data_IF_892510173676
#
_entry.id   IF_892510173676
#
_cell.length_a   1.000
_cell.length_b   1.000
_cell.length_c   1.000
_cell.angle_alpha   90.00
_cell.angle_beta   90.00
_cell.angle_gamma   90.00
#
_symmetry.space_group_name_H-M   'P 1'
#
loop_
_entity.id
_entity.type
_entity.pdbx_description
1 polymer ?
#
# COMPACT_ATOMS: atom_id res chain seq x y z
N UNK A 1 6.26 10.16 -8.00
CA UNK A 1 7.33 8.73 -7.28
C UNK A 1 8.32 8.74 -8.23
N UNK A 2 9.90 8.65 -7.31
CA UNK A 2 10.69 8.66 -7.62
C UNK A 2 11.21 6.83 -7.61
N UNK A 3 12.04 6.48 -9.16
CA UNK A 3 12.61 5.58 -9.17
C UNK A 3 13.19 5.17 -7.84
N UNK A 4 13.31 3.40 -7.25
CA UNK A 4 13.96 3.12 -6.13
C UNK A 4 15.33 3.00 -6.55
N UNK A 5 15.88 3.91 -5.61
CA UNK A 5 17.55 3.91 -5.61
C UNK A 5 18.50 2.61 -5.36
N UNK A 6 17.56 1.71 -4.80
CA UNK A 6 18.54 0.84 -4.33
C UNK A 6 19.25 0.13 -5.56
N UNK A 7 19.00 -0.31 -6.59
CA UNK A 7 19.82 -1.06 -7.59
C UNK A 7 21.05 0.05 -7.70
N UNK A 8 20.70 1.41 -7.78
CA UNK A 8 22.16 1.94 -8.17
C UNK A 8 22.92 2.29 -6.94
N UNK A 9 22.45 2.36 -5.48
CA UNK A 9 23.07 1.85 -4.41
C UNK A 9 23.52 0.93 -4.24
N UNK A 10 23.33 -0.09 -4.77
CA UNK A 10 24.34 -1.71 -4.72
C UNK A 10 25.57 -1.60 -5.79
N UNK A 11 25.33 -1.08 -6.51
CA UNK A 11 26.49 -0.30 -7.89
C UNK A 11 27.30 0.28 -7.40
N UNK A 12 26.89 0.95 -6.76
CA UNK A 12 28.14 2.29 -5.92
C UNK A 12 28.67 1.58 -4.92
N UNK A 13 28.42 -0.08 -4.56
CA UNK A 13 29.15 -1.00 -3.12
C UNK A 13 28.53 -0.61 -1.82
N UNK A 14 27.49 -0.27 -2.04
CA UNK A 14 26.68 0.05 -0.52
C UNK A 14 25.85 -0.59 -1.13
N UNK A 15 25.51 -1.42 0.45
CA UNK A 15 25.15 -2.44 1.32
C UNK A 15 23.85 -1.70 1.93
N UNK A 16 22.61 -2.99 1.55
CA UNK A 16 21.62 -2.44 2.38
C UNK A 16 21.81 -3.41 4.02
N UNK A 17 21.30 -2.56 4.91
CA UNK A 17 21.60 -2.65 6.53
C UNK A 17 20.10 -3.15 6.98
N UNK A 18 19.19 -2.83 6.61
CA UNK A 18 17.89 -2.93 7.06
C UNK A 18 16.65 -3.21 5.82
N UNK A 19 15.71 -3.97 5.71
CA UNK A 19 14.37 -3.93 4.75
C UNK A 19 13.24 -3.88 5.71
N UNK A 20 12.67 -2.47 5.72
CA UNK A 20 11.57 -2.42 6.80
C UNK A 20 10.66 -3.44 5.76
N UNK A 21 10.21 -3.71 5.02
CA UNK A 21 9.16 -4.32 4.65
C UNK A 21 9.68 -6.10 4.55
N UNK A 22 10.69 -6.66 5.12
CA UNK A 22 11.19 -7.75 5.75
C UNK A 22 10.99 -7.65 7.20
N UNK A 23 10.82 -6.81 8.12
CA UNK A 23 10.24 -6.32 9.65
C UNK A 23 9.16 -7.08 9.83
N UNK A 24 8.83 -7.65 10.97
CA UNK A 24 7.76 -7.43 11.62
C UNK A 24 6.90 -6.56 12.05
N UNK A 25 7.18 -5.05 11.89
CA UNK A 25 6.94 -3.95 12.11
C UNK A 25 5.49 -3.91 11.55
N UNK A 26 4.35 -3.68 12.02
CA UNK A 26 3.45 -3.15 10.92
C UNK A 26 2.92 -2.00 10.83
N UNK A 27 3.39 -1.39 9.68
CA UNK A 27 3.13 0.01 9.65
C UNK A 27 2.33 0.33 8.13
N UNK A 28 1.70 0.65 7.94
CA UNK A 28 0.75 1.60 6.89
C UNK A 28 1.19 2.34 5.92
N UNK A 29 2.33 1.90 5.07
CA UNK A 29 3.17 2.62 4.59
C UNK A 29 2.45 3.39 3.35
N UNK A 30 1.60 2.52 2.61
CA UNK A 30 0.80 2.66 1.15
C UNK A 30 -0.86 2.72 1.96
N UNK A 31 -1.33 3.97 2.01
CA UNK A 31 -2.49 3.80 2.37
C UNK A 31 -3.63 4.99 0.99
N UNK A 32 -5.03 4.51 1.17
CA UNK A 32 -5.94 5.36 0.13
C UNK A 32 -6.68 5.96 1.18
N UNK A 33 -7.07 6.99 0.78
CA UNK A 33 -7.73 7.67 2.39
C UNK A 33 -8.84 9.13 1.52
N UNK A 34 -10.04 9.07 1.71
CA UNK A 34 -11.53 9.36 1.36
C UNK A 34 -11.77 10.29 2.35
N UNK A 35 -12.47 11.31 1.68
CA UNK A 35 -13.22 12.00 2.49
C UNK A 35 -14.82 11.37 3.52
N UNK A 36 -14.32 11.50 4.83
CA UNK A 36 -15.96 10.81 5.97
C UNK A 36 -16.87 11.03 5.26
N UNK A 37 -17.02 12.35 4.65
CA UNK A 37 -18.77 12.55 3.89
C UNK A 37 -18.48 11.95 2.49
N UNK A 38 -17.68 11.43 1.62
CA UNK A 38 -17.83 10.76 0.37
C UNK A 38 -18.22 9.20 0.47
N UNK A 39 -17.29 8.81 2.42
CA UNK A 39 -17.60 7.23 2.04
C UNK A 39 -18.85 7.01 2.55
N UNK A 40 -19.63 7.79 3.78
CA UNK A 40 -20.99 8.04 4.31
C UNK A 40 -21.96 7.98 2.82
N UNK A 41 -21.60 8.78 2.07
CA UNK A 41 -22.72 9.36 0.43
C UNK A 41 -22.82 8.65 -0.30
N UNK A 42 -21.47 7.75 -0.50
CA UNK A 42 -21.23 7.05 -1.93
C UNK A 42 -20.37 5.59 -2.09
N UNK A 43 -21.52 4.91 -0.96
CA UNK A 43 -20.34 3.42 -0.57
C UNK A 43 -20.31 3.04 -2.09
N UNK A 44 -21.35 2.74 -3.07
CA UNK A 44 -21.33 2.58 -4.46
C UNK A 44 -19.76 3.23 -4.90
N UNK A 45 -19.44 4.32 -5.20
CA UNK A 45 -18.24 4.46 -5.19
C UNK A 45 -17.04 3.92 -4.67
N UNK A 46 -17.32 4.09 -3.11
CA UNK A 46 -16.28 3.63 -2.22
C UNK A 46 -16.01 1.67 -2.38
N UNK A 47 -16.54 1.17 -2.77
CA UNK A 47 -16.78 -0.39 -3.28
C UNK A 47 -16.27 -0.16 -4.73
N UNK A 48 -16.24 0.47 -5.77
CA UNK A 48 -16.07 0.65 -7.15
C UNK A 48 -14.04 0.97 -6.90
N UNK A 49 -13.89 1.93 -6.61
CA UNK A 49 -12.32 2.46 -6.14
C UNK A 49 -11.72 1.07 -5.22
N UNK A 50 -12.35 0.42 -4.16
CA UNK A 50 -11.52 -0.51 -3.24
C UNK A 50 -11.21 -1.81 -4.81
N UNK A 51 -12.30 -2.45 -5.28
CA UNK A 51 -12.09 -3.21 -6.09
C UNK A 51 -11.32 -3.18 -7.29
N UNK A 52 -10.70 -1.60 -8.37
CA UNK A 52 -10.50 -1.39 -9.00
C UNK A 52 -8.88 -1.22 -8.43
N UNK A 53 -8.64 -0.82 -6.71
CA UNK A 53 -7.38 -1.36 -6.61
C UNK A 53 -6.80 -2.88 -6.51
N UNK A 54 -8.06 -3.66 -6.25
CA UNK A 54 -7.38 -4.72 -5.72
C UNK A 54 -7.52 -5.68 -6.85
N UNK A 55 -8.43 -5.59 -7.81
CA UNK A 55 -8.09 -5.65 -9.13
C UNK A 55 -6.89 -5.75 -9.30
N UNK A 56 -6.26 -4.14 -9.87
CA UNK A 56 -4.85 -4.00 -10.33
C UNK A 56 -3.96 -4.53 -9.82
N UNK A 57 -3.67 -4.50 -8.40
CA UNK A 57 -2.86 -5.22 -7.56
C UNK A 57 -3.00 -6.65 -8.00
N UNK A 58 -3.97 -7.38 -8.01
CA UNK A 58 -3.70 -8.70 -8.95
C UNK A 58 -3.31 -8.58 -10.08
N UNK A 59 -3.49 -7.93 -11.13
CA UNK A 59 -3.24 -7.70 -12.21
C UNK A 59 -1.36 -7.35 -12.19
N UNK A 60 -1.39 -6.45 -11.56
CA UNK A 60 0.33 -6.39 -11.15
C UNK A 60 0.76 -7.54 -10.80
N UNK A 61 0.89 -8.22 -10.13
CA UNK A 61 1.11 -9.17 -9.13
C UNK A 61 0.75 -10.32 -10.39
N UNK A 62 0.19 -11.01 -11.21
CA UNK A 62 -0.33 -11.83 -11.82
C UNK A 62 0.17 -11.80 -13.32
N UNK A 63 0.39 -10.35 -14.24
CA UNK A 63 1.50 -9.91 -15.11
C UNK A 63 2.39 -8.98 -15.01
N UNK A 64 3.69 -10.13 -15.32
CA UNK A 64 4.69 -9.24 -14.95
C UNK A 64 5.40 -7.94 -16.53
N UNK A 65 4.34 -8.70 -17.43
CA UNK A 65 4.78 -7.46 -18.57
C UNK A 65 3.86 -5.85 -18.56
N UNK A 66 2.69 -5.93 -18.08
CA UNK A 66 1.76 -5.65 -17.64
C UNK A 66 2.21 -4.45 -16.62
N UNK A 67 2.82 -5.28 -15.45
CA UNK A 67 3.73 -4.41 -14.20
C UNK A 67 4.78 -3.56 -14.44
N UNK A 68 5.34 -4.24 -15.85
CA UNK A 68 6.34 -3.12 -15.79
C UNK A 68 5.97 -2.29 -16.67
N UNK A 69 5.06 -2.52 -17.63
CA UNK A 69 4.71 -1.53 -18.46
C UNK A 69 4.37 0.07 -17.46
N UNK A 70 3.29 -0.27 -16.62
CA UNK A 70 2.77 0.46 -15.84
C UNK A 70 3.68 1.37 -15.12
N UNK A 71 4.72 0.76 -14.63
CA UNK A 71 6.28 0.79 -13.74
C UNK A 71 6.97 2.24 -14.53
N UNK A 72 7.12 1.62 -15.86
CA UNK A 72 7.86 2.71 -17.16
C UNK A 72 7.22 4.18 -17.46
N UNK A 73 5.64 4.06 -17.31
CA UNK A 73 4.75 5.18 -17.28
C UNK A 73 5.22 5.79 -16.24
N UNK A 74 5.00 5.21 -14.98
CA UNK A 74 4.86 6.28 -13.34
C UNK A 74 6.03 6.92 -13.26
N UNK A 75 6.56 5.78 -13.27
CA UNK A 75 8.55 6.41 -12.93
C UNK A 75 9.27 6.79 -13.83
N UNK A 76 8.79 6.77 -15.43
CA UNK A 76 9.64 7.95 -16.31
C UNK A 76 10.94 7.17 -16.64
N UNK A 77 11.43 5.56 -16.69
CA UNK A 77 12.75 5.13 -16.69
C UNK A 77 12.28 3.86 -17.70
N UNK A 78 13.57 3.79 -18.19
CA UNK A 78 14.26 2.63 -19.28
C UNK A 78 15.40 1.91 -18.70
N UNK A 79 15.65 1.70 -17.77
CA UNK A 79 16.66 1.28 -16.89
C UNK A 79 15.86 -0.29 -16.54
N UNK A 80 16.27 -1.18 -17.20
CA UNK A 80 15.63 -2.47 -17.11
C UNK A 80 16.12 -3.54 -15.54
N UNK A 81 17.41 -3.12 -15.18
CA UNK A 81 17.24 -3.50 -13.60
C UNK A 81 16.60 -3.13 -12.51
N UNK A 82 15.84 -1.05 -12.62
CA UNK A 82 15.49 -0.47 -12.26
C UNK A 82 13.79 -1.40 -12.13
N UNK A 83 13.63 -1.30 -13.44
CA UNK A 83 12.01 -1.61 -13.76
C UNK A 83 11.54 -3.09 -12.86
N UNK A 84 12.61 -3.98 -13.04
CA UNK A 84 13.03 -5.56 -12.73
C UNK A 84 12.74 -5.42 -11.33
N UNK A 85 13.31 -4.58 -10.54
CA UNK A 85 13.59 -4.61 -8.90
C UNK A 85 12.16 -4.00 -8.14
N UNK A 86 11.89 -3.01 -9.11
CA UNK A 86 10.62 -2.45 -8.60
C UNK A 86 9.27 -3.45 -8.70
N UNK A 87 9.04 -4.25 -9.63
CA UNK A 87 8.38 -5.19 -10.05
C UNK A 87 7.98 -5.97 -9.13
N UNK A 88 9.56 -6.59 -8.68
CA UNK A 88 9.74 -7.59 -7.67
C UNK A 88 9.17 -7.10 -6.51
N UNK A 89 9.52 -5.87 -6.16
CA UNK A 89 9.77 -5.66 -4.57
C UNK A 89 7.90 -5.49 -4.43
N UNK A 90 7.34 -4.68 -5.27
CA UNK A 90 5.68 -3.97 -5.24
C UNK A 90 5.32 -5.58 -5.15
N UNK A 91 5.22 -6.17 -5.96
CA UNK A 91 4.23 -7.39 -6.60
C UNK A 91 4.63 -8.18 -4.78
N UNK A 92 5.57 -8.29 -4.17
CA UNK A 92 5.61 -9.19 -2.70
C UNK A 92 5.11 -8.06 -1.55
N UNK A 93 4.83 -6.52 -1.74
CA UNK A 93 4.34 -5.75 -0.88
C UNK A 93 2.93 -5.80 -0.79
N UNK A 94 2.42 -5.47 -2.08
CA UNK A 94 1.16 -5.00 -2.53
C UNK A 94 0.10 -6.15 -2.12
N UNK A 95 -0.31 -5.60 -1.27
CA UNK A 95 -2.06 -6.74 -0.55
C UNK A 95 -3.30 -6.62 -1.38
N UNK A 96 -3.60 -8.09 -1.79
CA UNK A 96 -4.99 -8.11 -2.75
C UNK A 96 -6.36 -7.67 -1.88
N UNK A 97 -6.06 -8.02 -0.81
CA UNK A 97 -6.60 -7.36 0.24
C UNK A 97 -6.39 -6.18 1.43
N UNK A 98 -7.06 -5.35 0.85
CA UNK A 98 -6.15 -3.78 1.31
C UNK A 98 -7.05 -3.70 2.61
N UNK A 99 -7.18 -4.59 4.07
CA UNK A 99 -7.23 -3.97 5.50
C UNK A 99 -6.61 -3.25 5.97
N UNK A 100 -6.74 -2.51 6.20
CA UNK A 100 -5.87 -1.44 7.74
C UNK A 100 -6.02 -2.62 8.84
N UNK A 101 -4.81 -2.22 9.69
CA UNK A 101 -4.35 -3.10 10.49
C UNK A 101 -4.27 -2.60 11.74
N UNK A 102 -5.02 -2.77 12.80
CA UNK A 102 -5.06 -2.03 14.07
C UNK A 102 -3.43 -1.80 15.01
N UNK A 103 -2.65 -2.96 14.89
CA UNK A 103 -1.44 -2.51 14.63
C UNK A 103 -0.35 -1.66 13.96
N UNK A 104 -0.97 -1.45 13.10
CA UNK A 104 -0.03 -0.50 12.03
C UNK A 104 -0.57 0.92 12.24
N UNK A 105 -1.97 1.19 12.36
CA UNK A 105 -2.40 2.88 12.62
C UNK A 105 -1.71 2.88 14.11
N UNK A 106 -1.89 1.95 15.08
CA UNK A 106 -1.24 1.81 16.56
C UNK A 106 0.52 2.94 16.74
N UNK A 107 1.30 1.32 15.73
CA UNK A 107 2.62 1.92 15.48
C UNK A 107 2.57 3.83 15.00
N UNK A 108 2.22 4.00 14.09
CA UNK A 108 1.82 5.37 13.59
C UNK A 108 1.65 6.55 14.36
N UNK A 109 0.64 6.15 15.29
CA UNK A 109 0.44 7.04 16.51
C UNK A 109 0.80 7.40 17.90
N UNK A 110 1.79 5.75 18.13
CA UNK A 110 3.20 6.13 19.21
C UNK A 110 4.52 7.11 18.84
N UNK A 111 4.55 6.40 17.35
CA UNK A 111 5.24 7.63 16.77
C UNK A 111 5.35 8.88 16.48
N UNK A 112 3.86 9.18 16.33
CA UNK A 112 3.70 10.89 16.45
C UNK A 112 3.42 11.29 17.81
N UNK A 113 3.03 10.26 18.63
CA UNK A 113 2.99 10.69 20.20
C UNK A 113 3.80 11.53 20.82
N UNK A 114 5.15 11.29 19.99
CA UNK A 114 6.43 11.75 20.95
C UNK A 114 6.82 13.30 20.13
N UNK A 115 6.61 13.54 19.43
CA UNK A 115 6.17 15.11 18.66
C UNK A 115 4.80 15.92 19.19
N UNK A 116 3.59 14.86 19.06
CA UNK A 116 2.34 15.24 19.47
C UNK A 116 1.67 14.57 20.60
N UNK A 117 1.84 15.02 21.38
CA UNK A 117 0.80 14.16 22.61
C UNK A 117 -0.32 13.96 22.09
N UNK A 118 -1.05 14.61 21.68
CA UNK A 118 -2.52 14.45 21.64
C UNK A 118 -2.75 13.45 20.64
N UNK A 119 -1.88 12.90 19.80
CA UNK A 119 -1.65 11.31 19.35
C UNK A 119 -2.09 10.26 20.21
N UNK A 120 -2.04 10.09 21.13
CA UNK A 120 -1.85 9.17 22.11
C UNK A 120 -3.95 9.00 22.69
N UNK A 121 -4.41 9.86 22.38
CA UNK A 121 -6.20 9.57 21.95
C UNK A 121 -6.89 9.57 20.75
N UNK A 122 -6.07 9.09 20.13
CA UNK A 122 -6.15 8.66 18.60
C UNK A 122 -6.95 7.04 18.63
N UNK A 123 -7.31 6.94 17.90
CA UNK A 123 -7.88 5.21 17.96
C UNK A 123 -8.24 4.63 16.50
N UNK A 124 -7.90 3.35 16.37
CA UNK A 124 -8.01 3.00 14.45
C UNK A 124 -9.81 3.19 14.36
N UNK A 125 -10.67 3.19 14.59
CA UNK A 125 -11.80 3.81 14.56
C UNK A 125 -11.98 4.79 13.71
N UNK A 126 -11.04 6.21 14.59
CA UNK A 126 -11.06 7.63 13.80
C UNK A 126 -10.69 7.71 12.96
N UNK A 127 -10.09 6.47 12.09
CA UNK A 127 -8.97 6.75 11.10
C UNK A 127 -9.85 5.27 9.71
N UNK A 128 -10.67 4.56 10.41
CA UNK A 128 -10.96 3.41 9.58
C UNK A 128 -12.43 3.59 9.29
N UNK A 129 -12.62 3.14 8.48
CA UNK A 129 -14.49 2.57 7.66
C UNK A 129 -14.14 1.62 7.25
N UNK A 130 -14.29 0.28 8.06
CA UNK A 130 -14.30 -1.02 7.28
C UNK A 130 -15.52 -1.81 6.78
N UNK A 131 -16.93 -1.05 6.16
CA UNK A 131 -17.79 -1.15 5.74
C UNK A 131 -17.95 -1.84 4.59
N UNK A 132 -17.12 -1.16 3.78
CA UNK A 132 -17.25 -1.08 1.98
C UNK A 132 -16.32 -2.47 1.93
N UNK A 133 -15.50 -2.50 2.60
CA UNK A 133 -14.64 -3.82 2.98
C UNK A 133 -15.02 -4.98 3.18
N UNK A 134 -15.72 -4.85 4.67
CA UNK A 134 -16.27 -5.85 4.80
C UNK A 134 -17.33 -6.38 4.04
N UNK A 135 -18.26 -5.81 3.54
CA UNK A 135 -19.45 -6.18 2.59
C UNK A 135 -18.78 -6.74 1.13
N UNK A 136 -17.49 -6.35 0.74
CA UNK A 136 -17.16 -7.03 -0.33
C UNK A 136 -16.19 -8.39 -0.31
N UNK A 137 -15.87 -8.21 1.14
CA UNK A 137 -15.06 -9.91 1.75
C UNK A 137 -16.20 -10.65 2.04
N UNK A 138 -17.60 -10.59 2.23
CA UNK A 138 -18.70 -11.19 2.33
C UNK A 138 -19.62 -11.58 0.77
N UNK A 139 -19.67 -10.71 0.09
CA UNK A 139 -19.54 -10.90 -1.59
C UNK A 139 -18.90 -11.75 -2.16
N UNK A 140 -17.71 -12.30 -1.26
CA UNK A 140 -16.60 -13.13 -1.93
C UNK A 140 -15.80 -12.41 -2.94
N UNK A 141 -15.79 -10.83 -3.16
CA UNK A 141 -14.67 -10.72 -4.01
C UNK A 141 -13.57 -11.02 -3.93
N UNK A 142 -12.75 -10.83 -2.53
CA UNK A 142 -11.61 -11.23 -2.28
C UNK A 142 -10.90 -12.71 -2.85
N UNK A 143 -11.94 -13.93 -2.66
CA UNK A 143 -11.24 -14.59 -3.06
C UNK A 143 -11.66 -15.53 -4.83
N UNK A 144 -11.61 -14.44 -5.90
CA UNK A 144 -11.24 -14.92 -6.82
C UNK A 144 -10.34 -14.31 -7.39
#
# INVERSE_FOLDING_TARGET
MTADFIPRAKKLGLNVLVDLAESNIEYPFLAFSMMASTIRQNPTIVKAVIRSISEGIRLFQTDRNAAKAAIKEALRTNDAETLEFVATRSAKVLERKPFPTKGGIQTVLDELSEAEPAAKAGKFEDFVDLRALKELEQEGFFGR
#
